data_IF_155212222776
#
_entry.id   IF_155212222776
#
_cell.length_a   1.000
_cell.length_b   1.000
_cell.length_c   1.000
_cell.angle_alpha   90.00
_cell.angle_beta   90.00
_cell.angle_gamma   90.00
#
_symmetry.space_group_name_H-M   'P 1'
#
loop_
_entity.id
_entity.type
_entity.pdbx_description
1 polymer ?
#
# COMPACT_ATOMS: atom_id res chain seq x y z
N UNK A 1 26.41 -29.85 3.60
CA UNK A 1 25.05 -29.78 3.69
C UNK A 1 24.22 -30.34 2.65
N UNK A 2 22.98 -30.52 3.58
CA UNK A 2 22.19 -31.05 2.57
C UNK A 2 21.67 -30.07 1.14
N UNK A 3 21.58 -30.82 0.15
CA UNK A 3 21.61 -30.13 -1.23
C UNK A 3 19.92 -29.60 -1.14
N UNK A 4 19.40 -28.31 -1.26
CA UNK A 4 18.21 -27.75 -1.00
C UNK A 4 18.35 -26.97 -2.19
N UNK A 5 16.89 -26.94 -2.99
CA UNK A 5 15.65 -26.19 -3.85
C UNK A 5 15.36 -24.88 -3.58
N UNK A 6 16.31 -24.15 -3.90
CA UNK A 6 15.74 -22.60 -3.57
C UNK A 6 15.12 -22.39 -5.01
N UNK A 7 13.52 -21.79 -5.32
CA UNK A 7 12.77 -21.38 -5.98
C UNK A 7 11.76 -21.27 -5.77
N UNK A 8 10.88 -20.92 -7.60
CA UNK A 8 9.28 -21.12 -7.21
C UNK A 8 8.94 -22.59 -6.83
N UNK A 9 7.76 -22.89 -5.85
CA UNK A 9 7.19 -24.17 -5.79
C UNK A 9 6.81 -24.95 -7.29
N UNK A 10 6.74 -26.03 -7.18
CA UNK A 10 6.84 -26.95 -8.32
C UNK A 10 5.76 -27.56 -8.48
N UNK A 11 4.94 -28.04 -7.34
CA UNK A 11 3.36 -28.37 -7.48
C UNK A 11 2.46 -27.74 -6.18
N UNK A 12 1.45 -28.42 -6.30
CA UNK A 12 0.31 -27.88 -5.24
C UNK A 12 1.26 -27.99 -3.25
N UNK A 13 1.75 -29.40 -3.47
CA UNK A 13 2.36 -29.55 -2.03
C UNK A 13 2.86 -28.60 -1.34
N UNK A 14 3.96 -28.15 -2.64
CA UNK A 14 5.21 -27.11 -2.13
C UNK A 14 4.36 -26.21 -1.65
N UNK A 15 3.47 -25.59 -2.45
CA UNK A 15 2.17 -24.75 -2.29
C UNK A 15 1.58 -24.71 -0.81
N UNK A 16 0.83 -25.70 -0.38
CA UNK A 16 0.26 -26.22 0.64
C UNK A 16 0.72 -25.76 2.12
N UNK A 17 1.92 -26.55 1.37
CA UNK A 17 3.09 -26.43 2.77
C UNK A 17 4.11 -25.21 2.94
N UNK A 18 3.95 -24.07 2.23
CA UNK A 18 4.35 -22.94 2.31
C UNK A 18 3.71 -22.22 2.96
N UNK A 19 1.95 -22.35 3.18
CA UNK A 19 0.88 -21.88 3.45
C UNK A 19 1.11 -22.00 4.91
N UNK A 20 1.52 -23.59 5.25
CA UNK A 20 1.40 -23.90 6.80
C UNK A 20 2.57 -24.12 7.43
N UNK A 21 3.68 -23.57 6.79
CA UNK A 21 4.58 -22.61 7.64
C UNK A 21 4.77 -21.07 7.96
N UNK A 22 4.07 -20.29 6.68
CA UNK A 22 3.46 -19.35 6.75
C UNK A 22 2.50 -19.04 8.18
N UNK A 23 1.41 -20.29 8.08
CA UNK A 23 0.29 -19.85 9.14
C UNK A 23 0.94 -20.28 10.76
N UNK A 24 1.96 -21.29 10.73
CA UNK A 24 2.84 -21.51 12.13
C UNK A 24 3.40 -20.95 12.03
N UNK A 25 3.99 -19.80 11.30
CA UNK A 25 5.48 -18.91 11.91
C UNK A 25 4.52 -17.57 12.18
N UNK A 26 3.58 -16.91 11.66
CA UNK A 26 3.09 -15.76 12.14
C UNK A 26 1.41 -15.98 12.92
N UNK A 27 1.31 -17.31 13.05
CA UNK A 27 0.20 -17.23 13.75
C UNK A 27 -0.07 -17.39 15.17
N UNK A 28 0.57 -17.04 15.89
CA UNK A 28 0.71 -18.10 17.34
C UNK A 28 0.01 -18.67 18.18
N UNK A 29 -1.37 -17.31 17.58
CA UNK A 29 -2.54 -18.13 18.22
C UNK A 29 -4.09 -18.02 17.06
N UNK A 30 -3.94 -18.04 15.77
CA UNK A 30 -5.21 -17.69 14.86
C UNK A 30 -4.02 -18.42 13.55
N UNK A 31 -3.16 -19.53 13.54
CA UNK A 31 -2.92 -20.34 12.31
C UNK A 31 -4.00 -20.36 11.22
N UNK A 32 -5.32 -20.32 11.02
CA UNK A 32 -6.25 -20.15 10.20
C UNK A 32 -6.97 -19.19 9.75
N UNK A 33 -6.56 -17.84 10.44
CA UNK A 33 -6.20 -16.76 9.95
C UNK A 33 -5.49 -16.42 9.15
N UNK A 34 -4.46 -16.58 9.17
CA UNK A 34 -3.27 -16.01 8.31
C UNK A 34 -3.39 -17.20 7.46
N UNK A 35 -3.64 -18.31 6.93
CA UNK A 35 -3.67 -19.49 5.77
C UNK A 35 -4.46 -18.47 5.12
N UNK A 36 -6.17 -18.23 5.90
CA UNK A 36 -6.85 -17.87 4.98
C UNK A 36 -6.78 -16.54 4.33
N UNK A 37 -5.61 -15.44 4.95
CA UNK A 37 -5.13 -14.55 4.28
C UNK A 37 -4.58 -14.55 3.56
N UNK A 38 -3.71 -15.52 3.35
CA UNK A 38 -2.68 -16.04 2.30
C UNK A 38 -3.68 -16.08 1.21
N UNK A 39 -4.39 -17.75 1.28
CA UNK A 39 -4.94 -18.20 0.12
C UNK A 39 -6.56 -16.98 -0.39
N UNK A 40 -6.90 -16.00 0.46
CA UNK A 40 -7.27 -15.34 -0.27
C UNK A 40 -7.59 -14.19 -0.69
N UNK A 41 -6.14 -13.80 -0.56
CA UNK A 41 -5.51 -12.44 -1.01
C UNK A 41 -4.72 -12.85 -2.16
N UNK A 42 -4.25 -13.91 -2.81
CA UNK A 42 -4.15 -14.32 -4.04
C UNK A 42 -5.74 -14.56 -4.60
N UNK A 43 -6.45 -15.67 -4.51
CA UNK A 43 -8.05 -15.54 -4.77
C UNK A 43 -8.40 -14.17 -5.80
N UNK A 44 -8.37 -13.08 -4.68
CA UNK A 44 -8.78 -11.49 -4.85
C UNK A 44 -8.21 -11.01 -5.84
N UNK A 45 -7.03 -11.38 -6.81
CA UNK A 45 -6.03 -10.73 -7.69
C UNK A 45 -6.89 -11.30 -9.12
N UNK A 46 -7.95 -12.86 -8.83
CA UNK A 46 -8.16 -12.97 -10.10
C UNK A 46 -7.76 -14.56 -10.73
N UNK A 47 -7.05 -14.79 -9.69
CA UNK A 47 -6.43 -16.30 -9.80
C UNK A 47 -6.19 -17.36 -8.69
N UNK A 48 -6.19 -18.83 -9.16
CA UNK A 48 -5.33 -19.25 -7.82
C UNK A 48 -3.71 -18.73 -8.15
N UNK A 49 -3.30 -19.66 -6.48
CA UNK A 49 -1.99 -19.43 -6.55
C UNK A 49 -1.21 -20.33 -7.65
N UNK A 50 -0.92 -19.79 -8.35
CA UNK A 50 0.43 -20.40 -9.16
C UNK A 50 1.62 -20.43 -8.69
N UNK A 51 2.47 -21.68 -8.80
CA UNK A 51 4.13 -21.99 -8.85
C UNK A 51 4.50 -21.24 -8.77
N UNK A 52 4.45 -20.02 -9.40
CA UNK A 52 5.41 -18.65 -9.46
C UNK A 52 4.98 -18.03 -8.45
N UNK A 53 3.89 -17.86 -8.02
CA UNK A 53 3.33 -16.98 -6.54
C UNK A 53 3.99 -17.06 -5.41
N UNK A 54 5.18 -18.24 -4.96
CA UNK A 54 5.57 -19.14 -3.69
C UNK A 54 6.57 -18.90 -4.15
N UNK A 55 8.07 -18.67 -3.79
CA UNK A 55 9.67 -19.24 -3.32
C UNK A 55 9.38 -19.42 -2.13
N UNK A 56 10.07 -20.85 -2.96
CA UNK A 56 10.12 -21.81 -1.80
C UNK A 56 12.06 -22.07 -1.45
N UNK A 57 12.12 -22.89 -0.29
CA UNK A 57 13.26 -23.73 0.23
C UNK A 57 13.08 -24.61 0.49
N UNK A 58 12.89 -26.36 -0.35
CA UNK A 58 13.06 -27.17 -0.26
C UNK A 58 14.07 -28.21 -0.13
N UNK A 59 14.07 -29.28 0.84
CA UNK A 59 14.70 -30.22 0.72
C UNK A 59 14.99 -31.44 0.09
N UNK A 60 15.84 -32.68 0.13
CA UNK A 60 16.12 -33.59 -0.53
C UNK A 60 14.20 -34.48 -0.33
N UNK A 61 14.14 -34.66 1.03
CA UNK A 61 12.81 -35.25 0.99
C UNK A 61 11.84 -34.56 0.30
N UNK A 62 11.62 -33.33 0.08
CA UNK A 62 10.55 -32.52 0.28
C UNK A 62 9.73 -31.44 1.04
N UNK A 63 10.83 -31.35 2.20
CA UNK A 63 10.04 -30.57 3.18
C UNK A 63 10.34 -29.06 3.22
N UNK A 64 9.30 -28.24 3.33
CA UNK A 64 9.74 -26.68 3.01
C UNK A 64 10.19 -26.51 4.39
N UNK A 65 11.19 -25.61 4.26
CA UNK A 65 12.21 -25.06 4.82
C UNK A 65 12.20 -23.20 5.00
N UNK A 66 11.77 -23.00 3.86
CA UNK A 66 11.49 -21.31 3.94
C UNK A 66 10.48 -20.70 2.44
N UNK A 67 9.66 -19.97 2.97
CA UNK A 67 8.84 -19.52 1.79
C UNK A 67 8.95 -17.69 2.13
N UNK A 68 8.54 -17.36 0.68
CA UNK A 68 8.21 -15.74 0.31
C UNK A 68 6.97 -16.35 -0.68
N UNK A 69 5.47 -15.41 -0.25
CA UNK A 69 4.75 -15.25 -1.29
C UNK A 69 4.54 -13.65 -2.06
N UNK A 70 4.56 -14.00 -3.51
CA UNK A 70 4.52 -12.26 -4.32
C UNK A 70 3.44 -12.02 -5.26
N UNK A 71 2.83 -11.31 -4.73
CA UNK A 71 1.65 -10.49 -4.62
C UNK A 71 1.77 -9.49 -6.08
N UNK A 72 1.36 -9.73 -6.71
CA UNK A 72 1.82 -8.33 -8.30
C UNK A 72 0.88 -7.68 -7.96
N UNK A 73 0.80 -6.34 -7.71
CA UNK A 73 -0.43 -5.18 -7.80
C UNK A 73 0.00 -4.10 -8.83
N UNK A 74 -1.51 -2.99 -9.49
CA UNK A 74 -1.12 -1.67 -9.69
C UNK A 74 -1.15 -1.12 -8.58
N UNK A 75 -0.35 0.00 -8.29
CA UNK A 75 -0.17 1.08 -7.58
C UNK A 75 -0.46 2.43 -8.51
N UNK A 76 -1.26 2.66 -8.12
CA UNK A 76 -1.61 4.39 -8.17
C UNK A 76 -0.42 5.53 -8.12
N UNK A 77 -0.29 5.91 -8.89
CA UNK A 77 1.13 7.15 -9.33
C UNK A 77 0.84 8.42 -9.44
N UNK A 78 -0.60 9.20 -8.86
CA UNK A 78 -1.01 10.08 -9.69
C UNK A 78 -2.01 9.61 -10.84
N UNK A 79 -1.82 10.13 -11.66
CA UNK A 79 -3.18 9.30 -12.82
C UNK A 79 -2.32 7.82 -13.50
N UNK A 80 -1.27 7.82 -13.13
CA UNK A 80 -0.61 6.36 -14.18
C UNK A 80 -0.92 5.70 -13.24
N UNK A 81 -0.18 4.13 -13.42
CA UNK A 81 -0.56 3.04 -12.71
C UNK A 81 0.80 2.55 -12.88
N UNK A 82 1.07 2.15 -11.57
CA UNK A 82 2.97 1.16 -12.14
C UNK A 82 3.02 -0.10 -10.85
N UNK A 83 3.36 -1.16 -11.72
CA UNK A 83 3.04 -2.81 -11.32
C UNK A 83 4.30 -2.81 -9.88
N UNK A 84 3.92 -3.17 -9.07
CA UNK A 84 4.91 -3.54 -8.36
C UNK A 84 4.64 -4.69 -7.38
N UNK A 85 4.97 -6.00 -6.33
CA UNK A 85 5.08 -7.04 -6.43
C UNK A 85 5.33 -6.86 -4.86
N UNK A 86 4.07 -7.14 -3.69
CA UNK A 86 4.07 -7.93 -2.60
C UNK A 86 5.17 -8.58 -1.87
N UNK A 87 5.72 -8.69 -1.44
CA UNK A 87 7.11 -9.40 -0.63
C UNK A 87 6.25 -9.95 0.52
N UNK A 88 5.44 -11.02 0.79
CA UNK A 88 4.37 -11.30 1.95
C UNK A 88 4.81 -12.64 2.50
N UNK A 89 4.77 -12.74 3.82
CA UNK A 89 5.15 -14.07 4.40
C UNK A 89 6.01 -14.67 4.59
N UNK A 90 7.18 -13.71 4.46
CA UNK A 90 8.77 -14.34 4.48
C UNK A 90 9.06 -14.76 5.64
N UNK A 91 9.58 -16.08 5.55
CA UNK A 91 9.69 -17.17 6.47
C UNK A 91 10.37 -18.46 6.37
N UNK A 92 11.13 -18.31 7.75
CA UNK A 92 12.38 -19.58 7.72
C UNK A 92 11.86 -20.78 8.65
N UNK A 93 11.67 -22.00 8.82
CA UNK A 93 11.08 -23.16 9.21
C UNK A 93 11.83 -22.23 10.73
N UNK A 94 11.56 -23.48 12.06
CA UNK A 94 12.08 -22.61 13.65
C UNK A 94 13.74 -24.12 13.24
N UNK A 95 13.27 -24.85 12.88
CA UNK A 95 14.43 -25.91 12.70
C UNK A 95 15.84 -25.34 11.64
N UNK A 96 15.55 -24.77 10.98
CA UNK A 96 16.39 -23.94 9.86
C UNK A 96 16.98 -23.06 10.00
N UNK A 97 16.64 -21.81 11.05
CA UNK A 97 17.09 -20.70 11.33
C UNK A 97 18.59 -20.45 11.59
N UNK A 98 19.01 -19.44 11.66
CA UNK A 98 20.82 -19.56 11.48
C UNK A 98 21.14 -20.00 10.82
N UNK A 99 20.63 -20.88 9.86
CA UNK A 99 21.41 -21.52 8.96
C UNK A 99 21.90 -20.57 7.38
N UNK A 100 21.91 -19.30 7.32
CA UNK A 100 21.52 -18.70 6.60
C UNK A 100 20.68 -18.52 5.26
N UNK A 101 19.75 -19.44 5.90
CA UNK A 101 18.52 -19.69 4.64
C UNK A 101 17.54 -18.37 3.47
N UNK A 102 17.64 -17.26 4.85
CA UNK A 102 16.83 -16.22 4.48
C UNK A 102 17.26 -15.39 3.55
N UNK A 103 18.97 -15.40 3.18
CA UNK A 103 19.55 -14.68 2.46
C UNK A 103 19.31 -15.03 0.57
N UNK A 104 19.36 -16.62 0.73
CA UNK A 104 19.51 -16.96 -0.74
C UNK A 104 18.11 -17.12 -1.47
N UNK A 105 16.81 -17.19 -0.42
CA UNK A 105 15.29 -16.70 -0.07
C UNK A 105 14.95 -15.37 -0.61
N UNK A 106 15.59 -14.48 -0.11
CA UNK A 106 15.13 -13.10 -0.21
C UNK A 106 16.32 -13.11 -1.91
N UNK A 107 17.41 -12.84 -2.26
CA UNK A 107 18.02 -12.94 -3.41
C UNK A 107 16.98 -13.67 -4.69
N UNK A 108 16.71 -14.64 -4.03
CA UNK A 108 15.56 -14.85 -5.49
C UNK A 108 14.17 -14.62 -5.78
N UNK A 109 13.85 -13.99 -4.48
CA UNK A 109 12.11 -13.82 -4.40
C UNK A 109 12.33 -12.01 -5.96
N UNK A 110 13.67 -11.28 -5.39
CA UNK A 110 13.80 -10.28 -5.84
C UNK A 110 14.13 -10.50 -7.13
N UNK A 111 14.54 -11.24 -8.02
CA UNK A 111 14.86 -11.48 -9.39
C UNK A 111 13.76 -12.00 -9.79
N UNK A 112 12.87 -12.75 -9.28
CA UNK A 112 11.80 -13.68 -9.60
C UNK A 112 10.64 -12.08 -9.82
N UNK A 113 10.94 -11.06 -8.94
CA UNK A 113 10.05 -9.71 -9.01
C UNK A 113 10.70 -9.19 -10.43
N UNK A 114 12.08 -8.99 -10.43
CA UNK A 114 12.34 -8.17 -11.92
C UNK A 114 11.51 -9.31 -13.10
N UNK A 115 11.94 -10.63 -12.92
CA UNK A 115 11.49 -11.37 -14.58
C UNK A 115 10.07 -11.12 -14.82
N UNK A 116 9.03 -10.82 -13.62
CA UNK A 116 7.98 -10.45 -13.57
C UNK A 116 7.62 -8.87 -14.44
N UNK A 117 8.41 -8.19 -14.31
CA UNK A 117 8.82 -6.88 -14.95
C UNK A 117 8.03 -5.63 -14.01
N UNK A 118 8.26 -6.10 -12.89
CA UNK A 118 7.49 -5.22 -11.66
C UNK A 118 8.49 -4.01 -11.63
N UNK A 119 8.45 -2.64 -11.32
CA UNK A 119 9.38 -1.42 -11.21
C UNK A 119 9.37 -1.58 -9.60
N UNK A 120 9.07 -2.20 -8.85
CA UNK A 120 9.43 -2.57 -7.50
C UNK A 120 9.11 -3.38 -6.61
N UNK A 121 10.04 -3.77 -5.66
CA UNK A 121 9.13 -4.62 -4.99
C UNK A 121 8.78 -4.07 -3.38
N UNK A 122 7.76 -4.72 -2.49
CA UNK A 122 7.73 -4.28 -1.50
C UNK A 122 6.84 -4.63 -0.64
N UNK A 123 7.48 -4.93 0.70
CA UNK A 123 7.12 -5.78 1.92
C UNK A 123 6.83 -4.91 3.11
N UNK A 124 6.08 -5.58 4.40
CA UNK A 124 6.13 -4.77 5.44
C UNK A 124 6.52 -5.49 6.37
N UNK A 125 7.58 -4.61 6.76
CA UNK A 125 8.85 -4.77 7.98
C UNK A 125 8.63 -4.53 9.56
N UNK A 126 8.48 -5.42 10.09
CA UNK A 126 8.54 -4.96 11.50
C UNK A 126 9.81 -4.31 11.89
N UNK A 127 10.08 -3.42 12.96
CA UNK A 127 10.86 -2.55 12.95
C UNK A 127 12.40 -3.48 13.53
N UNK A 128 12.56 -4.50 14.40
CA UNK A 128 13.39 -5.57 14.44
C UNK A 128 13.97 -6.22 13.29
N UNK A 129 13.21 -6.18 12.09
CA UNK A 129 13.60 -6.45 10.33
C UNK A 129 14.16 -5.96 9.76
N UNK A 130 14.03 -4.45 9.74
CA UNK A 130 14.13 -3.27 9.25
C UNK A 130 15.44 -3.57 8.72
N UNK A 131 16.41 -3.67 9.44
CA UNK A 131 18.13 -4.21 9.60
C UNK A 131 18.09 -5.26 8.28
N UNK A 132 17.57 -6.35 8.25
CA UNK A 132 17.84 -7.52 7.37
C UNK A 132 17.51 -6.78 6.41
N UNK A 133 16.39 -6.47 5.97
CA UNK A 133 15.79 -5.73 4.46
C UNK A 133 16.48 -4.56 3.93
N UNK A 134 17.26 -3.67 4.71
CA UNK A 134 18.10 -2.65 4.26
C UNK A 134 19.29 -3.56 3.40
N UNK A 135 19.80 -4.96 4.11
CA UNK A 135 20.95 -5.58 3.02
C UNK A 135 20.53 -5.90 1.64
N UNK A 136 19.71 -5.76 1.23
CA UNK A 136 18.69 -6.30 -0.08
C UNK A 136 18.26 -4.25 -0.51
N UNK A 137 18.42 -3.39 -0.08
CA UNK A 137 18.36 -1.84 -0.68
C UNK A 137 16.64 -1.82 -0.52
N UNK A 138 15.78 -2.25 0.40
CA UNK A 138 14.65 -2.23 0.79
C UNK A 138 14.83 -0.71 1.65
N UNK A 139 14.33 0.23 1.55
CA UNK A 139 14.04 1.33 2.21
C UNK A 139 12.57 1.51 2.74
N UNK A 140 12.74 2.43 3.81
CA UNK A 140 11.42 2.84 4.49
C UNK A 140 10.80 4.18 3.65
N UNK A 141 9.47 3.99 3.30
CA UNK A 141 9.25 5.03 2.46
C UNK A 141 7.24 5.71 2.89
N UNK A 142 6.91 4.48 3.72
CA UNK A 142 5.65 5.03 4.42
C UNK A 142 5.28 5.91 5.86
N UNK A 143 4.59 6.93 5.10
CA UNK A 143 4.57 7.89 6.59
C UNK A 143 2.77 7.62 6.68
N UNK A 144 2.63 7.17 8.13
CA UNK A 144 1.42 7.02 8.39
C UNK A 144 1.13 8.27 9.18
N UNK A 145 -0.21 8.80 8.56
CA UNK A 145 -0.89 9.99 9.45
C UNK A 145 -2.12 9.32 9.99
N UNK A 146 -2.23 9.92 11.32
CA UNK A 146 -3.44 9.79 12.11
C UNK A 146 -3.97 11.31 12.25
N UNK A 147 -5.53 11.29 12.27
CA UNK A 147 -5.92 12.63 12.19
C UNK A 147 -7.48 12.35 13.46
N UNK A 148 -7.13 13.10 14.24
CA UNK A 148 -8.04 13.36 15.46
C UNK A 148 -8.98 14.41 15.19
N UNK A 149 -9.87 13.98 14.69
CA UNK A 149 -11.53 14.83 14.36
C UNK A 149 -12.42 14.70 15.52
N UNK A 150 -12.27 16.18 15.62
CA UNK A 150 -13.38 16.52 16.74
C UNK A 150 -14.64 16.56 15.98
N UNK A 151 -16.05 16.07 16.27
CA UNK A 151 -16.94 16.45 16.09
C UNK A 151 -18.29 16.96 17.17
N UNK A 152 -18.29 18.30 16.57
CA UNK A 152 -19.40 19.47 17.28
C UNK A 152 -20.79 18.31 17.48
N UNK A 153 -21.50 19.04 18.76
CA UNK A 153 -22.66 18.53 19.16
C UNK A 153 -23.25 18.62 18.14
N UNK A 154 -23.37 18.37 17.25
CA UNK A 154 -24.60 19.14 16.14
C UNK A 154 -25.96 17.56 16.31
N UNK A 155 -27.08 18.17 16.62
CA UNK A 155 -27.92 17.40 17.16
C UNK A 155 -29.00 16.83 16.19
N UNK A 156 -28.48 17.88 15.19
CA UNK A 156 -29.43 16.80 13.83
C UNK A 156 -29.11 15.97 13.01
N UNK A 157 -29.48 14.44 13.23
CA UNK A 157 -29.44 13.54 12.53
C UNK A 157 -30.32 14.01 10.85
N UNK A 158 -30.44 14.25 9.71
CA UNK A 158 -30.76 14.39 8.70
C UNK A 158 -31.20 12.95 8.29
N UNK A 159 -32.72 13.05 8.02
CA UNK A 159 -33.33 11.97 7.75
C UNK A 159 -33.53 11.27 6.51
N UNK A 160 -32.90 12.22 5.75
CA UNK A 160 -32.55 11.50 4.45
C UNK A 160 -31.09 10.68 3.88
N UNK A 161 -30.74 9.84 5.04
CA UNK A 161 -29.59 8.65 4.81
C UNK A 161 -29.43 8.26 5.60
N UNK A 162 -28.87 6.61 5.53
CA UNK A 162 -28.95 5.55 6.50
C UNK A 162 -27.92 4.59 6.16
N UNK A 163 -27.33 4.31 7.35
CA UNK A 163 -26.52 3.28 7.51
C UNK A 163 -26.52 2.05 7.45
N UNK A 164 -25.83 1.17 6.77
CA UNK A 164 -26.32 -0.12 6.84
C UNK A 164 -25.09 -0.85 6.55
N UNK A 165 -24.90 -2.57 6.90
CA UNK A 165 -23.42 -3.36 6.31
C UNK A 165 -23.35 -3.69 4.86
N UNK A 166 -22.25 -3.32 4.91
CA UNK A 166 -21.85 -3.52 3.08
C UNK A 166 -22.17 -4.94 2.83
N UNK A 167 -22.61 -4.78 1.56
CA UNK A 167 -23.06 -6.47 0.85
C UNK A 167 -22.20 -6.73 -0.39
N UNK A 168 -22.32 -7.85 -1.20
CA UNK A 168 -21.54 -7.71 -2.47
C UNK A 168 -22.17 -7.14 -3.33
N UNK A 169 -23.38 -6.72 -3.62
CA UNK A 169 -23.85 -6.14 -4.48
C UNK A 169 -23.93 -5.18 -4.27
N UNK A 170 -22.91 -4.21 -3.02
CA UNK A 170 -22.37 -2.70 -3.15
C UNK A 170 -21.63 -2.35 -3.47
N UNK A 171 -20.53 -3.33 -3.42
CA UNK A 171 -19.19 -3.35 -4.20
C UNK A 171 -18.76 -2.50 -5.52
N UNK A 172 -19.67 -2.81 -6.38
CA UNK A 172 -19.21 -1.88 -7.84
C UNK A 172 -19.81 -0.10 -7.39
N UNK A 173 -20.36 0.38 -6.76
CA UNK A 173 -20.35 1.33 -6.41
C UNK A 173 -19.15 1.90 -5.30
N UNK A 174 -18.96 0.97 -4.42
CA UNK A 174 -17.82 1.34 -3.63
C UNK A 174 -16.81 1.19 -4.23
N UNK A 175 -16.28 0.37 -5.11
CA UNK A 175 -15.15 0.40 -6.05
C UNK A 175 -14.99 1.85 -6.74
N UNK A 176 -16.15 2.44 -7.51
CA UNK A 176 -16.10 3.61 -8.21
C UNK A 176 -15.88 4.99 -6.84
N UNK A 177 -16.58 4.84 -5.63
CA UNK A 177 -16.16 5.66 -4.96
C UNK A 177 -14.65 5.72 -4.68
N UNK A 178 -14.10 4.33 -3.98
CA UNK A 178 -12.41 4.61 -3.95
C UNK A 178 -11.68 4.93 -5.41
N UNK A 179 -12.01 4.69 -6.48
CA UNK A 179 -11.09 4.93 -7.00
C UNK A 179 -10.67 6.28 -7.33
N UNK A 180 -12.20 7.23 -7.43
CA UNK A 180 -12.37 8.75 -7.18
C UNK A 180 -11.27 9.14 -5.84
N UNK A 181 -11.19 8.48 -4.64
CA UNK A 181 -10.80 9.21 -4.08
C UNK A 181 -8.64 8.67 -3.81
N UNK A 182 -8.86 7.40 -4.16
CA UNK A 182 -7.31 6.75 -3.72
C UNK A 182 -6.71 6.65 -4.99
N UNK A 183 -7.05 7.61 -6.54
CA UNK A 183 -6.40 6.92 -7.32
C UNK A 183 -5.48 8.35 -7.90
N UNK A 184 -5.75 9.13 -7.13
CA UNK A 184 -4.37 10.40 -6.82
C UNK A 184 -3.51 10.17 -5.84
N UNK A 185 -3.70 9.24 -5.01
CA UNK A 185 -2.59 9.46 -4.01
C UNK A 185 -1.54 7.85 -4.21
N UNK A 186 -0.77 8.39 -3.76
CA UNK A 186 0.59 7.76 -3.75
C UNK A 186 0.80 6.21 -3.40
N UNK A 187 0.95 5.40 -3.49
CA UNK A 187 1.11 4.09 -3.03
C UNK A 187 -0.48 3.39 -2.45
N UNK A 188 -1.51 3.70 -3.18
CA UNK A 188 -2.69 2.94 -3.61
C UNK A 188 -3.00 1.80 -4.22
N UNK A 189 -3.69 0.69 -3.86
CA UNK A 189 -3.81 -0.16 -5.09
C UNK A 189 -4.67 0.18 -6.08
N UNK A 190 -5.06 -0.44 -7.28
CA UNK A 190 -6.02 -0.78 -8.18
C UNK A 190 -6.67 -1.71 -7.44
N UNK A 191 -8.18 -1.94 -7.05
CA UNK A 191 -8.95 -3.36 -6.45
C UNK A 191 -9.66 -3.78 -7.88
N UNK A 192 -9.68 -5.44 -8.51
CA UNK A 192 -10.85 -5.65 -8.70
C UNK A 192 -11.72 -5.93 -7.68
N UNK A 193 -13.19 -6.36 -8.33
CA UNK A 193 -14.17 -6.97 -7.54
C UNK A 193 -14.08 -8.00 -6.56
N UNK A 194 -13.26 -8.82 -7.66
CA UNK A 194 -12.65 -9.95 -6.65
C UNK A 194 -12.01 -9.53 -5.36
N UNK A 195 -10.95 -9.07 -5.87
CA UNK A 195 -10.67 -7.71 -4.68
C UNK A 195 -11.57 -7.32 -3.09
N UNK A 196 -12.03 -6.69 -3.70
CA UNK A 196 -12.98 -5.79 -2.47
C UNK A 196 -13.89 -6.93 -2.31
N UNK A 197 -14.10 -8.25 -2.73
CA UNK A 197 -14.95 -9.56 -1.86
C UNK A 197 -13.62 -9.88 -0.70
N UNK A 198 -12.62 -10.04 -1.21
CA UNK A 198 -11.78 -9.89 -0.27
C UNK A 198 -11.48 -9.14 0.82
N UNK A 199 -11.50 -8.08 0.87
CA UNK A 199 -11.61 -6.40 1.57
C UNK A 199 -12.23 -6.93 2.55
N UNK A 200 -14.05 -6.82 2.40
CA UNK A 200 -15.48 -7.17 3.03
C UNK A 200 -15.00 -8.63 4.07
N UNK A 201 -14.41 -9.74 3.26
CA UNK A 201 -14.01 -11.28 4.12
C UNK A 201 -13.01 -10.40 5.18
N UNK A 202 -11.66 -9.86 4.57
CA UNK A 202 -11.13 -9.31 5.77
C UNK A 202 -11.52 -8.66 6.64
N UNK A 203 -12.39 -7.69 6.41
CA UNK A 203 -12.74 -6.11 7.37
C UNK A 203 -13.85 -7.64 8.72
N UNK A 204 -14.59 -8.66 8.05
CA UNK A 204 -14.99 -9.15 8.81
C UNK A 204 -14.38 -10.32 10.22
N UNK A 205 -12.96 -10.46 9.19
CA UNK A 205 -12.50 -11.25 10.10
C UNK A 205 -11.34 -10.76 11.25
N UNK A 206 -10.89 -9.49 10.91
CA UNK A 206 -10.49 -8.29 11.63
C UNK A 206 -11.19 -7.61 12.94
N UNK A 207 -12.42 -8.08 12.93
CA UNK A 207 -13.37 -7.58 14.02
C UNK A 207 -13.68 -5.64 13.58
N UNK A 208 -13.18 -5.49 12.15
CA UNK A 208 -13.93 -4.21 11.59
C UNK A 208 -14.99 -4.09 10.64
N UNK A 209 -15.92 -3.16 11.22
CA UNK A 209 -17.06 -2.86 10.68
C UNK A 209 -17.24 -2.33 9.29
N UNK A 210 -17.47 -2.67 7.95
CA UNK A 210 -17.71 -2.44 6.85
C UNK A 210 -19.15 -1.64 6.33
N UNK A 211 -19.48 -0.71 6.41
CA UNK A 211 -20.57 -0.03 6.05
C UNK A 211 -20.96 1.14 5.59
N UNK A 212 -22.10 0.90 4.44
CA UNK A 212 -22.30 1.94 3.58
C UNK A 212 -23.34 3.34 3.94
N UNK A 213 -22.92 4.52 3.43
CA UNK A 213 -24.32 5.45 3.47
C UNK A 213 -25.26 5.45 2.40
N UNK A 214 -26.25 5.02 2.90
CA UNK A 214 -27.52 4.74 1.89
C UNK A 214 -28.67 6.53 1.58
N UNK A 215 -28.36 6.50 0.55
CA UNK A 215 -29.64 7.72 0.54
C UNK A 215 -30.54 7.42 -0.98
N UNK A 216 -31.83 8.61 -1.46
CA UNK A 216 -32.52 8.15 -2.07
C UNK A 216 -31.93 7.48 -3.40
N UNK A 217 -30.89 8.14 -3.80
CA UNK A 217 -30.36 8.23 -5.13
C UNK A 217 -29.42 6.53 -5.11
N UNK A 218 -28.98 5.98 -3.99
CA UNK A 218 -28.09 4.82 -3.90
C UNK A 218 -27.33 5.24 -2.55
N UNK A 219 -25.88 4.44 -3.24
CA UNK A 219 -24.73 4.85 -2.06
C UNK A 219 -23.77 5.83 -2.56
N UNK A 220 -24.29 6.66 -1.49
CA UNK A 220 -23.38 7.60 -1.52
C UNK A 220 -21.83 7.83 -0.84
N UNK A 221 -21.67 7.36 0.11
CA UNK A 221 -20.16 6.99 1.09
C UNK A 221 -19.92 5.43 1.48
N UNK A 222 -18.93 5.29 1.93
CA UNK A 222 -18.56 4.55 2.81
C UNK A 222 -17.67 4.34 3.95
N UNK A 223 -17.97 3.16 4.90
CA UNK A 223 -16.52 3.62 6.12
C UNK A 223 -16.04 2.13 6.35
N UNK A 224 -14.95 2.03 6.48
CA UNK A 224 -14.55 0.97 7.27
C UNK A 224 -13.77 1.18 8.32
N UNK A 225 -13.72 0.28 9.38
CA UNK A 225 -13.70 0.96 10.91
C UNK A 225 -13.80 -0.25 12.56
N UNK A 226 -13.06 0.78 13.30
CA UNK A 226 -13.39 -0.65 14.17
C UNK A 226 -13.43 0.40 15.55
N UNK A 227 -14.17 0.62 16.24
CA UNK A 227 -14.59 1.48 17.46
C UNK A 227 -14.63 3.23 16.46
N UNK A 228 -14.38 3.76 17.27
CA UNK A 228 -13.76 5.45 16.68
C UNK A 228 -12.82 5.14 15.65
N UNK A 229 -11.63 4.26 15.50
CA UNK A 229 -10.57 4.42 14.35
C UNK A 229 -11.23 4.19 13.17
N UNK A 230 -11.24 4.82 12.05
CA UNK A 230 -11.68 4.79 10.69
C UNK A 230 -10.33 4.41 9.92
N UNK A 231 -10.62 3.07 9.40
CA UNK A 231 -9.38 2.33 8.40
C UNK A 231 -9.47 3.19 7.10
N UNK A 232 -10.52 3.26 6.04
CA UNK A 232 -10.69 3.81 5.14
C UNK A 232 -12.12 4.46 4.94
N UNK A 233 -12.09 5.37 4.55
CA UNK A 233 -13.67 6.17 3.24
C UNK A 233 -13.55 6.55 2.19
N UNK A 234 -14.53 6.57 1.80
CA UNK A 234 -14.58 7.60 0.47
C UNK A 234 -16.25 7.87 0.19
N UNK A 235 -16.51 8.83 -0.70
CA UNK A 235 -17.74 9.09 -1.09
C UNK A 235 -17.67 9.14 -2.55
N UNK A 236 -19.08 9.65 -2.75
CA UNK A 236 -19.54 9.88 -4.07
C UNK A 236 -19.13 11.07 -4.84
N UNK A 237 -19.08 11.14 -6.17
CA UNK A 237 -18.94 12.43 -6.69
C UNK A 237 -19.61 13.70 -6.23
N UNK A 238 -19.51 14.72 -5.98
CA UNK A 238 -19.93 15.99 -4.89
C UNK A 238 -20.57 15.35 -3.86
N UNK A 239 -19.98 14.53 -3.05
CA UNK A 239 -20.70 14.40 -1.68
C UNK A 239 -19.45 14.83 -0.54
N UNK A 240 -19.46 15.19 0.24
CA UNK A 240 -18.36 15.19 1.10
C UNK A 240 -18.54 14.51 2.13
N UNK A 241 -16.63 14.24 2.27
CA UNK A 241 -16.29 13.21 3.03
C UNK A 241 -16.07 13.70 4.56
N UNK A 242 -16.08 14.83 4.67
CA UNK A 242 -16.16 15.17 6.11
C UNK A 242 -17.88 15.14 6.60
N UNK A 243 -19.05 15.47 5.64
CA UNK A 243 -19.96 15.33 6.51
C UNK A 243 -20.11 13.18 6.48
N UNK A 244 -19.94 12.45 5.25
CA UNK A 244 -20.02 11.34 5.58
C UNK A 244 -19.30 10.87 7.03
N UNK A 245 -17.97 11.71 7.39
CA UNK A 245 -17.89 11.13 8.58
C UNK A 245 -18.75 11.38 10.01
N UNK A 246 -19.17 12.95 9.82
CA UNK A 246 -19.92 14.00 10.87
C UNK A 246 -21.20 13.07 10.99
N UNK A 247 -22.13 12.59 9.78
CA UNK A 247 -22.92 11.24 9.68
C UNK A 247 -22.80 10.18 10.76
N UNK A 248 -21.68 9.55 10.06
CA UNK A 248 -20.97 8.37 10.98
C UNK A 248 -21.16 8.43 12.28
N UNK A 249 -20.49 9.30 12.75
CA UNK A 249 -19.88 9.76 13.95
C UNK A 249 -21.25 9.65 15.00
N UNK A 250 -22.38 10.71 14.27
CA UNK A 250 -23.43 10.85 15.05
C UNK A 250 -24.10 9.68 15.31
N UNK A 251 -24.53 8.81 14.06
CA UNK A 251 -24.84 7.72 13.85
C UNK A 251 -23.80 6.77 14.73
N UNK A 252 -23.00 6.52 15.30
CA UNK A 252 -21.94 5.55 16.06
C UNK A 252 -22.25 6.57 17.43
N UNK A 253 -22.52 7.18 17.72
CA UNK A 253 -22.31 7.99 18.70
C UNK A 253 -21.45 8.74 19.55
N UNK A 254 -19.80 8.58 18.24
CA UNK A 254 -18.85 9.20 18.91
C UNK A 254 -18.73 11.14 18.45
N UNK A 255 -17.72 10.59 19.19
CA UNK A 255 -17.22 12.55 19.49
C UNK A 255 -16.07 12.98 18.90
N UNK A 256 -15.48 12.04 19.07
CA UNK A 256 -14.03 11.83 18.18
C UNK A 256 -13.76 10.85 17.36
N UNK A 257 -12.74 11.36 15.93
CA UNK A 257 -12.57 9.87 14.77
C UNK A 257 -11.63 9.82 14.97
N UNK A 258 -10.67 9.28 14.84
CA UNK A 258 -9.11 8.87 14.45
C UNK A 258 -9.28 8.43 13.18
N UNK A 259 -9.00 9.28 12.02
CA UNK A 259 -8.85 8.41 10.87
C UNK A 259 -7.34 8.38 10.24
N UNK A 260 -7.09 7.06 9.73
CA UNK A 260 -6.13 6.87 8.97
C UNK A 260 -6.09 6.86 7.88
N UNK A 261 -5.62 7.95 7.58
CA UNK A 261 -5.22 8.32 6.21
C UNK A 261 -3.60 9.12 5.97
N UNK A 262 -4.04 9.06 4.34
CA UNK A 262 -2.37 9.98 3.90
C UNK A 262 -2.85 11.41 4.52
N UNK A 263 -1.84 11.94 4.75
CA UNK A 263 -1.56 13.72 4.61
C UNK A 263 -2.49 14.61 3.42
N UNK A 264 -2.66 14.08 2.09
CA UNK A 264 -2.58 13.89 1.11
C UNK A 264 -4.31 13.72 0.59
N UNK A 265 -5.40 12.93 1.72
CA UNK A 265 -6.42 12.45 1.46
C UNK A 265 -7.14 13.77 1.29
N UNK A 266 -8.10 14.02 0.59
CA UNK A 266 -9.22 15.57 0.17
C UNK A 266 -9.72 15.38 0.84
N UNK A 267 -9.96 14.71 2.27
CA UNK A 267 -10.76 15.29 3.35
C UNK A 267 -9.97 15.93 4.03
N UNK A 268 -8.97 16.45 4.02
CA UNK A 268 -8.26 17.58 4.66
C UNK A 268 -9.05 19.28 4.33
N UNK A 269 -8.57 18.86 3.15
CA UNK A 269 -9.43 20.17 2.01
C UNK A 269 -10.56 21.04 2.47
N UNK A 270 -11.63 19.71 3.48
CA UNK A 270 -13.16 19.92 4.12
C UNK A 270 -13.05 20.59 5.39
N UNK A 271 -11.71 19.91 6.12
CA UNK A 271 -11.58 20.51 7.57
C UNK A 271 -11.44 21.98 7.91
N UNK A 272 -12.08 22.90 6.98
CA UNK A 272 -11.84 24.29 7.22
C UNK A 272 -12.81 24.57 8.44
N UNK A 273 -12.49 24.99 9.81
CA UNK A 273 -13.14 25.69 11.01
C UNK A 273 -13.45 24.58 12.15
N UNK A 274 -13.04 23.44 11.14
CA UNK A 274 -12.72 22.11 12.19
C UNK A 274 -11.90 22.19 13.53
N UNK A 275 -11.92 21.24 14.77
CA UNK A 275 -10.91 20.94 15.21
C UNK A 275 -10.85 19.45 15.02
N UNK A 276 -9.48 20.03 14.59
CA UNK A 276 -8.66 18.47 14.22
C UNK A 276 -7.08 18.66 15.00
N UNK A 277 -6.40 17.25 15.14
CA UNK A 277 -4.90 17.50 14.82
C UNK A 277 -4.51 16.46 14.44
N UNK A 278 -3.29 16.48 13.84
CA UNK A 278 -2.83 16.01 12.66
C UNK A 278 -1.18 15.21 13.27
N UNK A 279 -0.87 13.96 13.43
CA UNK A 279 0.17 13.30 14.22
C UNK A 279 0.42 12.29 12.47
N UNK A 280 1.70 12.68 12.62
CA UNK A 280 2.42 12.04 11.17
C UNK A 280 3.69 11.15 12.34
N UNK A 281 3.65 9.94 12.14
CA UNK A 281 4.52 8.93 12.26
C UNK A 281 5.38 8.34 11.41
N UNK A 282 6.46 8.49 11.19
CA UNK A 282 6.86 7.43 10.27
C UNK A 282 7.32 6.13 10.98
N UNK A 283 6.80 5.37 10.33
CA UNK A 283 6.73 4.06 10.69
C UNK A 283 7.49 3.22 11.73
N UNK A 284 6.85 3.48 13.37
CA UNK A 284 7.64 2.72 14.04
C UNK A 284 7.52 1.06 13.93
N UNK A 285 6.02 0.78 13.03
CA UNK A 285 5.75 -0.73 13.10
C UNK A 285 4.55 -0.94 11.53
N UNK A 286 5.06 -1.72 11.14
CA UNK A 286 4.77 -2.42 9.84
C UNK A 286 4.28 -0.95 8.89
N UNK A 287 5.91 -0.45 8.77
CA UNK A 287 6.28 0.19 7.79
C UNK A 287 6.69 -0.42 6.31
N UNK A 288 6.10 0.28 5.18
CA UNK A 288 6.11 -0.43 4.04
C UNK A 288 7.66 0.08 3.75
N UNK A 289 8.55 -0.91 3.67
CA UNK A 289 9.82 -0.95 2.80
C UNK A 289 9.78 -1.19 1.38
N UNK A 290 11.07 -0.19 0.36
CA UNK A 290 10.48 -0.79 -1.17
C UNK A 290 11.69 -0.61 -1.92
N UNK A 291 12.06 -1.35 -2.84
CA UNK A 291 13.54 -1.61 -3.27
C UNK A 291 12.84 -1.75 -4.95
N UNK A 292 13.63 -0.47 -5.61
CA UNK A 292 13.53 -0.47 -6.71
C UNK A 292 14.12 -1.64 -7.65
N UNK A 293 13.58 -1.91 -8.75
CA UNK A 293 13.71 -3.51 -9.40
C UNK A 293 13.91 -3.18 -10.65
N UNK A 294 13.41 -2.42 -11.21
CA UNK A 294 13.24 -1.69 -12.47
C UNK A 294 13.20 -0.22 -12.72
N UNK A 295 14.47 0.67 -12.47
CA UNK A 295 14.51 1.71 -13.07
C UNK A 295 14.18 2.51 -13.78
N UNK A 296 13.99 1.77 -15.25
CA UNK A 296 13.59 2.42 -16.65
C UNK A 296 12.66 2.55 -16.36
N UNK A 297 11.58 1.90 -15.71
CA UNK A 297 10.11 2.22 -15.82
C UNK A 297 9.61 3.26 -14.81
N UNK A 298 10.18 3.43 -13.53
CA UNK A 298 10.12 4.66 -12.92
C UNK A 298 11.11 6.04 -12.80
N UNK A 299 11.97 6.02 -13.33
CA UNK A 299 12.36 7.26 -14.64
C UNK A 299 11.07 7.82 -15.51
N UNK A 300 10.73 6.86 -16.51
CA UNK A 300 9.82 6.95 -17.50
C UNK A 300 8.55 7.71 -16.88
N UNK A 301 8.03 6.96 -15.51
CA UNK A 301 7.19 7.43 -15.26
C UNK A 301 7.29 8.68 -14.48
N UNK A 302 8.28 8.90 -13.71
CA UNK A 302 8.83 10.42 -13.27
C UNK A 302 8.89 11.20 -14.15
N UNK A 303 9.35 10.87 -15.48
CA UNK A 303 9.10 11.97 -16.37
C UNK A 303 8.02 12.13 -17.19
N UNK A 304 7.00 11.64 -17.13
CA UNK A 304 5.30 11.84 -17.71
C UNK A 304 4.82 12.63 -16.45
N UNK A 305 5.18 12.55 -15.26
CA UNK A 305 4.72 13.09 -14.44
C UNK A 305 5.08 14.78 -14.34
N UNK A 306 6.11 15.31 -14.50
CA UNK A 306 6.97 15.94 -14.34
C UNK A 306 6.56 16.96 -16.03
N UNK A 307 6.54 16.57 -17.11
CA UNK A 307 6.31 16.54 -17.67
C UNK A 307 4.63 17.23 -18.02
N UNK A 308 4.20 16.92 -17.36
CA UNK A 308 2.48 16.92 -17.20
C UNK A 308 2.41 18.56 -16.44
N UNK A 309 3.55 18.73 -15.42
CA UNK A 309 3.24 19.38 -14.30
C UNK A 309 4.14 20.62 -15.30
N UNK A 310 5.30 20.94 -15.65
CA UNK A 310 5.40 21.69 -16.42
C UNK A 310 5.48 22.39 -18.02
N UNK A 311 4.00 21.52 -18.51
CA UNK A 311 2.96 21.91 -19.42
C UNK A 311 2.21 22.71 -18.56
N UNK A 312 1.72 22.10 -17.89
CA UNK A 312 0.56 23.21 -17.12
C UNK A 312 0.81 24.82 -16.71
N UNK A 313 1.96 24.79 -15.99
CA UNK A 313 2.88 25.76 -15.44
C UNK A 313 3.40 26.47 -16.29
N UNK A 314 3.87 26.12 -17.99
CA UNK A 314 4.09 26.62 -18.79
C UNK A 314 6.01 27.08 -18.91
N UNK A 315 6.17 26.22 -17.76
CA UNK A 315 8.02 26.07 -18.08
C UNK A 315 8.89 25.75 -18.83
N UNK A 316 9.35 26.75 -19.47
CA UNK A 316 10.16 26.15 -20.43
C UNK A 316 12.34 25.82 -20.12
N UNK A 317 12.29 26.71 -19.15
CA UNK A 317 13.92 26.43 -18.76
C UNK A 317 13.90 26.02 -16.84
N UNK A 318 14.53 24.81 -16.83
CA UNK A 318 14.65 24.90 -15.33
C UNK A 318 15.37 23.63 -14.82
N UNK A 319 16.56 23.81 -13.67
CA UNK A 319 17.21 22.61 -13.23
C UNK A 319 17.45 22.61 -11.89
N UNK A 320 17.15 21.34 -11.53
CA UNK A 320 17.10 21.41 -9.65
C UNK A 320 17.35 20.10 -9.35
N UNK A 321 18.13 19.82 -8.30
CA UNK A 321 18.28 18.57 -7.58
C UNK A 321 17.27 18.05 -6.42
N UNK A 322 17.05 16.82 -6.73
CA UNK A 322 16.59 16.11 -5.54
C UNK A 322 16.72 15.03 -5.21
N UNK A 323 17.47 14.82 -4.18
CA UNK A 323 17.65 13.72 -3.64
C UNK A 323 19.42 14.14 -4.07
N UNK A 324 19.65 12.49 -5.05
CA UNK A 324 20.92 11.89 -6.12
C UNK A 324 20.15 11.74 -7.42
N UNK A 325 19.39 13.13 -7.88
CA UNK A 325 18.75 12.63 -9.10
C UNK A 325 18.85 14.11 -9.47
N UNK A 326 19.02 14.86 -10.41
CA UNK A 326 19.83 16.04 -11.30
C UNK A 326 17.88 16.12 -12.49
N UNK A 327 17.59 16.84 -12.34
CA UNK A 327 16.22 17.25 -12.72
C UNK A 327 16.33 18.56 -13.49
N UNK A 328 16.24 18.16 -15.05
CA UNK A 328 16.36 19.47 -16.04
C UNK A 328 15.70 19.66 -17.10
N UNK A 329 14.80 20.80 -16.98
CA UNK A 329 13.85 21.50 -18.20
C UNK A 329 14.67 22.20 -19.02
N UNK A 330 14.62 21.54 -20.54
CA UNK A 330 15.04 22.20 -22.08
C UNK A 330 13.96 22.62 -22.77
N UNK A 331 13.56 23.88 -23.26
CA UNK A 331 12.49 23.81 -24.13
C UNK A 331 11.06 23.37 -23.91
N UNK A 332 10.87 22.98 -22.64
CA UNK A 332 9.98 22.14 -21.99
C UNK A 332 9.90 20.79 -22.53
N UNK A 333 10.95 19.97 -22.52
CA UNK A 333 11.51 18.79 -22.53
C UNK A 333 12.50 18.61 -20.77
N UNK A 334 11.25 17.83 -20.66
CA UNK A 334 12.30 16.83 -19.04
C UNK A 334 13.42 15.59 -19.26
N UNK A 335 14.79 16.02 -18.87
CA UNK A 335 15.97 15.15 -18.47
C UNK A 335 16.05 14.66 -17.12
N UNK A 336 15.98 13.60 -16.48
CA UNK A 336 16.37 13.24 -15.43
C UNK A 336 17.31 12.55 -15.18
N UNK A 337 18.61 12.71 -14.84
CA UNK A 337 19.57 12.25 -14.44
C UNK A 337 20.22 11.66 -12.49
N UNK A 338 20.70 10.20 -12.79
CA UNK A 338 20.46 10.03 -11.44
C UNK A 338 22.17 10.08 -11.38
N UNK A 339 22.72 10.43 -10.28
CA UNK A 339 24.34 10.93 -9.72
C UNK A 339 24.71 9.64 -9.34
N UNK A 340 23.94 8.47 -8.94
CA UNK A 340 24.73 7.47 -8.06
C UNK A 340 23.82 6.16 -7.94
N UNK A 341 23.75 5.36 -7.45
CA UNK A 341 23.20 3.78 -7.83
C UNK A 341 21.92 4.12 -7.25
N UNK A 342 20.87 3.49 -8.18
CA UNK A 342 19.49 4.14 -8.08
C UNK A 342 18.92 3.24 -6.87
N UNK A 343 19.83 2.22 -6.44
CA UNK A 343 19.22 1.50 -5.28
C UNK A 343 19.22 1.76 -4.06
N UNK A 344 19.98 3.21 -3.74
CA UNK A 344 19.86 4.38 -2.70
C UNK A 344 19.09 4.79 -2.14
N UNK A 345 19.03 5.29 -1.10
CA UNK A 345 17.52 5.48 -0.21
C UNK A 345 16.91 7.09 -0.86
N UNK A 346 18.06 7.76 -1.42
CA UNK A 346 17.54 9.10 -1.66
C UNK A 346 17.19 8.93 -3.07
N UNK A 347 17.56 8.02 -3.65
CA UNK A 347 17.01 7.92 -5.44
C UNK A 347 15.97 7.02 -5.41
N UNK A 348 15.71 6.22 -4.36
CA UNK A 348 14.54 5.43 -4.28
C UNK A 348 13.11 5.79 -3.94
N UNK A 349 13.50 6.99 -3.05
CA UNK A 349 12.12 8.51 -2.44
C UNK A 349 12.11 9.25 -3.87
N UNK A 350 13.54 9.63 -4.82
CA UNK A 350 12.62 10.52 -6.29
C UNK A 350 11.82 9.34 -6.82
N UNK A 351 12.71 8.45 -7.11
CA UNK A 351 11.62 7.24 -7.84
C UNK A 351 10.70 6.93 -7.88
N UNK A 352 10.06 6.54 -6.15
CA UNK A 352 8.69 6.32 -6.14
C UNK A 352 8.10 7.51 -6.00
N UNK A 353 8.17 9.05 -5.89
CA UNK A 353 7.77 10.23 -6.07
C UNK A 353 7.33 10.57 -4.38
N UNK A 354 8.09 9.95 -3.49
CA UNK A 354 7.91 9.81 -1.89
C UNK A 354 9.05 11.19 -1.75
N UNK A 355 8.36 11.60 -0.44
CA UNK A 355 8.97 13.02 0.43
C UNK A 355 10.32 12.77 0.80
N UNK A 356 11.20 12.89 0.35
CA UNK A 356 12.78 12.87 1.05
C UNK A 356 13.43 13.99 2.33
N UNK A 357 12.42 13.12 3.65
CA UNK A 357 13.11 14.12 4.71
C UNK A 357 14.64 14.79 4.48
N UNK A 358 14.66 15.73 3.40
CA UNK A 358 16.03 16.08 3.83
C UNK A 358 16.15 17.70 3.49
N UNK A 359 16.01 18.40 4.72
CA UNK A 359 16.57 20.10 4.20
C UNK A 359 15.80 20.85 3.21
N UNK A 360 14.54 21.57 3.99
CA UNK A 360 13.78 22.59 2.92
C UNK A 360 14.83 23.34 2.00
N UNK A 361 15.09 22.66 0.59
CA UNK A 361 15.72 23.70 -0.64
C UNK A 361 14.83 24.89 -0.65
N UNK A 362 16.01 25.92 -0.18
CA UNK A 362 14.97 27.58 -0.26
C UNK A 362 14.66 27.70 -1.94
N UNK A 363 14.73 26.70 -2.37
CA UNK A 363 14.16 27.36 -3.75
C UNK A 363 12.98 26.65 -3.93
N UNK A 364 12.32 27.53 -5.26
CA UNK A 364 10.82 26.37 -5.52
C UNK A 364 10.72 25.64 -6.22
N UNK A 365 10.18 23.88 -6.06
CA UNK A 365 10.67 22.82 -6.57
C UNK A 365 9.42 22.83 -8.11
N UNK A 366 9.96 22.84 -9.20
CA UNK A 366 8.69 22.23 -9.89
C UNK A 366 7.93 20.88 -9.62
N UNK A 367 8.76 20.14 -9.08
CA UNK A 367 8.54 18.62 -8.88
C UNK A 367 7.96 18.70 -6.89
N UNK A 368 6.90 18.56 -6.55
CA UNK A 368 6.46 18.54 -5.33
C UNK A 368 6.60 16.27 -4.94
N UNK A 369 7.00 15.93 -4.14
CA UNK A 369 7.41 14.64 -4.07
C UNK A 369 5.68 14.72 -3.10
N UNK A 370 5.28 13.14 -3.14
CA UNK A 370 4.14 13.29 -2.20
C UNK A 370 4.44 12.25 -1.70
N UNK A 371 3.17 11.93 -0.62
CA UNK A 371 3.20 10.75 0.41
C UNK A 371 3.09 9.57 -0.53
N UNK A 372 4.18 8.50 -0.21
CA UNK A 372 3.56 7.46 -0.34
C UNK A 372 3.14 6.35 0.50
N UNK A 373 1.91 5.97 0.39
CA UNK A 373 0.94 5.46 1.43
C UNK A 373 0.31 4.41 1.01
N UNK A 374 0.17 3.14 1.42
CA UNK A 374 -0.20 2.18 1.32
C UNK A 374 -1.76 2.15 1.97
N UNK A 375 -3.02 2.41 1.58
CA UNK A 375 -4.42 1.53 2.79
C UNK A 375 -4.02 0.98 3.05
N UNK A 376 -4.34 1.28 4.85
CA UNK A 376 -4.25 -0.14 5.93
C UNK A 376 -5.29 -1.72 5.41
N UNK A 377 -5.75 -1.60 4.34
CA UNK A 377 -6.29 -2.57 3.55
C UNK A 377 -6.12 -3.54 2.81
N UNK A 378 -4.70 -2.44 1.81
CA UNK A 378 -3.95 -3.51 1.19
C UNK A 378 -2.74 -4.24 1.71
N UNK A 379 -2.69 -3.48 2.59
CA UNK A 379 -1.18 -3.89 3.63
C UNK A 379 -1.43 -5.62 3.41
N UNK A 380 -0.31 -6.45 3.71
CA UNK A 380 -0.38 -7.58 3.42
C UNK A 380 0.53 -8.56 4.34
#
# INVERSE_FOLDING_TARGET
MKKMYIGCARNATEIESAVELAATTFGSNNNANVAFGVKKFNIAQGGSFSEQDVVVIVDETGSVHGACFLMDRLFYRGRNKVKGTFLTSICISESSRGKGLSVPLMNYSITEVERRGAAFAILVARRAADYFYNKFNFWGLSQYSKINLKLADTCSVSEDHSFSLASESDLPEVSMMYGRTYSELYGACERSIEYWKYVLSKADKQGCNFIVRRIKSGINGYVIFSGSEIYEFACAKGASCFELLRDFGNHSMFRELILHCSQENPVLNELHGVDFSLTQRQCDYGGHMVRIVNETILLSELKKEIQDEISVLGVENHSEIQGDALIEVQKGIVDIRLANSPYGYKNTCVLMGAEYLSVVSSRPSIYKPRSFNVPLFDQC
#
